data_IF_211180942049
#
_entry.id   IF_211180942049
#
_cell.length_a   1.000
_cell.length_b   1.000
_cell.length_c   1.000
_cell.angle_alpha   90.00
_cell.angle_beta   90.00
_cell.angle_gamma   90.00
#
_symmetry.space_group_name_H-M   'P 1'
#
loop_
_entity.id
_entity.type
_entity.pdbx_description
1 polymer ?
#
# COMPACT_ATOMS: atom_id res chain seq x y z
N UNK A 1 -33.91 42.11 0.52
CA UNK A 1 -34.43 41.43 1.99
C UNK A 1 -34.06 40.37 1.89
N UNK A 2 -32.78 39.94 2.86
CA UNK A 2 -32.06 39.06 2.48
C UNK A 2 -32.82 37.38 2.20
N UNK A 3 -32.53 36.49 1.31
CA UNK A 3 -32.61 35.11 1.22
C UNK A 3 -31.47 34.06 1.33
N UNK A 4 -32.17 33.68 2.78
CA UNK A 4 -30.81 32.77 3.52
C UNK A 4 -30.53 31.29 2.84
N UNK A 5 -29.24 31.81 2.29
CA UNK A 5 -28.48 30.12 1.97
C UNK A 5 -27.77 29.54 2.74
N UNK A 6 -28.47 28.71 3.74
CA UNK A 6 -28.05 27.35 4.20
C UNK A 6 -28.44 25.96 3.30
N UNK A 7 -27.34 25.28 2.92
CA UNK A 7 -25.98 24.82 3.64
C UNK A 7 -25.56 23.48 2.17
N UNK A 8 -24.50 24.20 2.12
CA UNK A 8 -23.86 23.22 0.96
C UNK A 8 -22.56 22.58 1.79
N UNK A 9 -21.91 22.30 3.03
CA UNK A 9 -21.28 22.41 3.47
C UNK A 9 -21.22 20.80 4.75
N UNK A 10 -22.01 19.92 4.52
CA UNK A 10 -21.62 18.68 5.24
C UNK A 10 -21.13 17.51 4.56
N UNK A 11 -20.52 17.35 3.67
CA UNK A 11 -19.41 16.55 2.70
C UNK A 11 -18.10 16.55 2.70
N UNK A 12 -17.49 17.38 3.30
CA UNK A 12 -16.13 17.47 3.46
C UNK A 12 -15.70 16.90 4.76
N UNK A 13 -16.33 16.07 5.20
CA UNK A 13 -15.73 15.53 6.43
C UNK A 13 -15.26 13.33 6.62
N UNK A 14 -14.73 13.67 4.76
CA UNK A 14 -14.50 11.67 5.16
C UNK A 14 -13.00 11.91 4.19
N UNK A 15 -12.38 13.16 3.64
CA UNK A 15 -11.50 13.08 2.91
C UNK A 15 -10.33 13.39 3.53
N UNK A 16 -9.40 12.95 4.31
CA UNK A 16 -7.94 13.47 4.79
C UNK A 16 -6.87 13.86 3.72
N UNK A 17 -7.52 15.23 3.30
CA UNK A 17 -7.07 16.07 2.01
C UNK A 17 -5.56 16.29 2.19
N UNK A 18 -4.76 16.16 3.19
CA UNK A 18 -3.36 15.88 3.77
C UNK A 18 -2.75 14.59 3.18
N UNK A 19 -4.11 13.56 3.22
CA UNK A 19 -2.88 12.51 2.90
C UNK A 19 -3.36 12.37 1.39
N UNK A 20 -1.95 12.81 0.84
CA UNK A 20 -2.00 12.56 -0.74
C UNK A 20 -1.88 11.17 -1.15
N UNK A 21 -3.01 10.94 -1.64
CA UNK A 21 -2.66 9.57 -2.02
C UNK A 21 -1.67 9.54 -2.86
N UNK A 22 -0.48 8.13 -2.88
CA UNK A 22 -0.14 7.92 -3.74
C UNK A 22 -0.48 7.87 -5.33
N UNK A 23 -0.18 9.09 -6.28
CA UNK A 23 -0.38 9.41 -7.63
C UNK A 23 -0.83 8.22 -8.06
N UNK A 24 -1.61 7.26 -8.42
CA UNK A 24 -1.78 6.49 -9.85
C UNK A 24 -3.22 6.73 -10.65
N UNK A 25 -2.55 6.85 -11.60
CA UNK A 25 -3.14 7.08 -13.09
C UNK A 25 -4.82 6.90 -13.34
N UNK A 26 -5.64 7.72 -13.00
CA UNK A 26 -6.91 8.36 -13.66
C UNK A 26 -6.58 7.62 -15.36
N UNK A 27 -6.47 6.10 -15.76
CA UNK A 27 -6.45 5.98 -17.10
C UNK A 27 -7.80 6.40 -17.30
N UNK A 28 -8.55 7.48 -17.94
CA UNK A 28 -9.87 8.27 -17.94
C UNK A 28 -10.16 6.99 -19.75
N UNK A 29 -10.76 6.41 -19.28
CA UNK A 29 -12.01 5.27 -19.53
C UNK A 29 -12.82 4.52 -18.49
N UNK A 30 -13.32 4.66 -17.78
CA UNK A 30 -14.63 4.34 -17.29
C UNK A 30 -15.67 5.15 -16.96
N UNK A 31 -16.41 5.64 -18.37
CA UNK A 31 -17.55 5.56 -18.12
C UNK A 31 -18.27 4.70 -17.69
N UNK A 32 -19.31 4.84 -17.15
CA UNK A 32 -20.23 3.93 -16.29
C UNK A 32 -21.36 3.12 -17.44
N UNK A 33 -21.00 3.34 -18.88
CA UNK A 33 -22.26 2.35 -19.90
C UNK A 33 -21.09 1.29 -20.69
N UNK A 34 -19.93 1.44 -20.01
CA UNK A 34 -18.83 0.15 -20.49
C UNK A 34 -18.84 -1.10 -19.96
N UNK A 35 -20.19 -1.41 -18.60
CA UNK A 35 -20.02 -2.81 -18.06
C UNK A 35 -20.41 -3.83 -18.85
N UNK A 36 -21.05 -3.77 -20.40
CA UNK A 36 -21.66 -4.12 -21.54
C UNK A 36 -20.51 -4.59 -22.27
N UNK A 37 -19.71 -4.45 -22.71
CA UNK A 37 -18.35 -4.92 -23.21
C UNK A 37 -16.94 -5.46 -22.73
N UNK A 38 -17.27 -5.27 -20.94
CA UNK A 38 -16.11 -5.97 -20.70
C UNK A 38 -15.70 -7.53 -20.55
N UNK A 39 -14.67 -7.90 -21.53
CA UNK A 39 -13.78 -9.08 -21.78
C UNK A 39 -14.01 -9.92 -20.33
N UNK A 40 -14.38 -11.45 -20.49
CA UNK A 40 -14.61 -12.30 -19.61
C UNK A 40 -13.25 -12.53 -18.33
N UNK A 41 -13.48 -12.68 -17.08
CA UNK A 41 -12.28 -12.52 -15.99
C UNK A 41 -11.93 -13.92 -16.24
N UNK A 42 -10.56 -13.70 -16.70
CA UNK A 42 -9.81 -14.84 -16.74
C UNK A 42 -9.81 -15.86 -15.42
N UNK A 43 -9.64 -17.12 -15.54
CA UNK A 43 -10.05 -18.50 -14.47
C UNK A 43 -9.23 -17.68 -13.21
N UNK A 44 -9.35 -18.06 -11.68
CA UNK A 44 -8.66 -18.14 -10.99
C UNK A 44 -8.56 -16.48 -10.42
N UNK A 45 -8.85 -15.55 -11.11
CA UNK A 45 -9.00 -14.43 -11.07
C UNK A 45 -10.16 -13.39 -10.79
N UNK A 46 -9.91 -12.65 -10.01
CA UNK A 46 -10.51 -12.01 -9.14
C UNK A 46 -10.70 -10.19 -9.34
N UNK A 47 -11.53 -9.42 -9.58
CA UNK A 47 -11.59 -8.19 -9.52
C UNK A 47 -11.96 -7.41 -8.04
N UNK A 48 -10.67 -6.05 -7.81
CA UNK A 48 -11.14 -5.65 -6.55
C UNK A 48 -11.34 -4.32 -6.87
N UNK A 49 -11.88 -3.55 -5.87
CA UNK A 49 -11.53 -1.85 -5.60
C UNK A 49 -11.09 -1.48 -4.60
N UNK A 50 -10.12 -0.77 -4.73
CA UNK A 50 -9.64 0.09 -4.13
C UNK A 50 -10.52 1.00 -3.42
N UNK A 51 -10.43 1.43 -2.05
CA UNK A 51 -11.44 2.45 -1.52
C UNK A 51 -11.36 4.43 -2.26
N UNK A 52 -10.08 4.33 -3.02
CA UNK A 52 -10.23 5.62 -3.72
C UNK A 52 -10.95 5.46 -5.09
N UNK A 53 -11.33 3.93 -5.21
CA UNK A 53 -12.16 3.78 -6.90
C UNK A 53 -11.45 3.14 -7.98
N UNK A 54 -10.05 3.07 -7.53
CA UNK A 54 -9.21 2.31 -8.22
C UNK A 54 -9.32 0.56 -8.86
N UNK A 55 -8.88 0.13 -9.75
CA UNK A 55 -9.08 -0.98 -9.72
C UNK A 55 -8.14 -2.10 -9.83
N UNK A 56 -8.03 -3.03 -9.44
CA UNK A 56 -7.07 -4.22 -9.10
C UNK A 56 -7.49 -5.88 -9.28
N UNK A 57 -6.75 -6.60 -9.90
CA UNK A 57 -6.96 -7.84 -9.71
C UNK A 57 -5.93 -8.94 -9.12
N UNK A 58 -6.86 -10.00 -8.61
CA UNK A 58 -5.79 -10.81 -7.90
C UNK A 58 -6.11 -12.38 -8.15
N UNK A 59 -5.13 -13.48 -8.60
CA UNK A 59 -5.29 -14.56 -8.84
C UNK A 59 -4.44 -15.25 -7.11
N UNK A 60 -5.49 -15.87 -6.55
CA UNK A 60 -5.29 -16.69 -4.74
C UNK A 60 -4.54 -17.97 -5.12
N UNK A 61 -4.69 -18.40 -6.23
CA UNK A 61 -3.94 -20.03 -6.34
C UNK A 61 -2.17 -19.21 -6.58
N UNK A 62 -1.90 -18.14 -7.49
CA UNK A 62 -0.90 -17.69 -7.92
C UNK A 62 -0.25 -16.62 -6.99
N UNK A 63 -0.98 -16.38 -5.63
CA UNK A 63 -0.12 -15.29 -5.16
C UNK A 63 0.11 -14.12 -6.05
N UNK A 64 -0.55 -13.82 -6.65
CA UNK A 64 -0.45 -12.92 -7.93
C UNK A 64 -1.11 -11.78 -7.60
N UNK A 65 -0.99 -9.96 -7.08
CA UNK A 65 -1.47 -8.83 -7.87
C UNK A 65 -1.15 -7.95 -8.79
N UNK A 66 -2.14 -7.31 -9.80
CA UNK A 66 -1.59 -6.60 -10.45
C UNK A 66 -2.40 -5.41 -10.39
N UNK A 67 -2.39 -4.25 -11.08
CA UNK A 67 -3.34 -2.98 -11.20
C UNK A 67 -3.38 -3.20 -12.91
N UNK A 68 -2.76 -4.40 -13.60
CA UNK A 68 -3.28 -4.35 -15.02
C UNK A 68 -4.52 -4.97 -15.07
N UNK A 69 -5.01 -4.42 -16.58
CA UNK A 69 -5.96 -5.42 -16.87
C UNK A 69 -6.38 -6.77 -17.55
N UNK A 70 -5.64 -7.64 -16.89
CA UNK A 70 -5.91 -9.06 -17.16
C UNK A 70 -6.94 -9.81 -17.80
N UNK A 71 -8.43 -9.21 -18.25
CA UNK A 71 -9.13 -9.28 -19.14
C UNK A 71 -8.55 -9.33 -20.24
N UNK A 72 -7.42 -8.26 -20.66
CA UNK A 72 -6.86 -8.02 -21.89
C UNK A 72 -6.24 -9.27 -21.99
N UNK A 73 -5.84 -10.27 -23.36
CA UNK A 73 -5.03 -11.79 -23.36
C UNK A 73 -3.67 -11.40 -23.27
N UNK A 74 -3.36 -10.00 -24.15
CA UNK A 74 -1.80 -9.56 -24.52
C UNK A 74 -1.39 -9.17 -22.90
N UNK A 75 -2.13 -8.19 -21.75
CA UNK A 75 -1.77 -8.14 -20.44
C UNK A 75 -1.26 -9.77 -19.70
N UNK A 76 -2.55 -10.52 -19.91
CA UNK A 76 -2.83 -11.71 -18.70
C UNK A 76 -1.21 -12.18 -19.33
N UNK A 77 -1.14 -12.59 -20.47
CA UNK A 77 0.08 -13.28 -21.06
C UNK A 77 1.41 -12.22 -20.66
N UNK A 78 1.51 -11.51 -20.77
CA UNK A 78 3.03 -10.78 -20.07
C UNK A 78 3.07 -10.54 -18.47
N UNK A 79 1.78 -10.39 -17.92
CA UNK A 79 1.75 -10.49 -16.52
C UNK A 79 1.96 -11.91 -15.80
N UNK A 80 1.59 -13.21 -16.49
CA UNK A 80 2.36 -14.51 -16.54
C UNK A 80 3.31 -14.57 -16.95
N UNK A 81 4.15 -14.13 -18.22
CA UNK A 81 5.39 -14.41 -18.61
C UNK A 81 6.19 -13.62 -17.25
N UNK A 82 6.01 -12.46 -16.88
CA UNK A 82 7.14 -11.46 -15.94
C UNK A 82 6.97 -12.14 -14.83
N UNK A 83 5.72 -12.97 -14.26
CA UNK A 83 5.68 -13.84 -13.01
C UNK A 83 6.40 -15.06 -12.97
N UNK A 84 6.43 -15.75 -14.29
CA UNK A 84 7.53 -17.00 -14.13
C UNK A 84 8.70 -16.98 -14.61
N UNK A 85 9.17 -15.84 -15.09
CA UNK A 85 10.68 -15.61 -15.43
C UNK A 85 11.07 -15.24 -14.01
N UNK A 86 10.13 -14.16 -13.00
CA UNK A 86 10.98 -13.92 -12.07
C UNK A 86 10.88 -15.34 -10.45
N UNK A 87 9.79 -15.90 -10.62
CA UNK A 87 9.99 -17.57 -9.74
C UNK A 87 11.55 -18.00 -10.42
N UNK A 88 11.51 -18.00 -11.52
CA UNK A 88 12.48 -19.14 -12.34
C UNK A 88 13.99 -18.41 -11.48
N UNK A 89 14.06 -17.11 -11.91
CA UNK A 89 14.87 -15.93 -11.11
C UNK A 89 15.57 -16.62 -9.58
N UNK A 90 14.52 -16.33 -8.91
CA UNK A 90 14.35 -16.78 -7.36
C UNK A 90 14.83 -18.13 -6.94
N UNK A 91 14.79 -18.83 -7.56
CA UNK A 91 14.54 -19.98 -7.44
C UNK A 91 15.38 -20.98 -7.01
N UNK A 92 16.75 -20.12 -7.62
CA UNK A 92 18.18 -20.43 -7.16
C UNK A 92 18.65 -19.79 -5.83
N UNK A 93 18.32 -19.22 -5.18
CA UNK A 93 18.47 -18.80 -4.03
C UNK A 93 18.21 -19.66 -2.92
N UNK A 94 19.25 -19.08 -2.11
CA UNK A 94 19.35 -20.12 -0.78
C UNK A 94 18.23 -19.68 0.37
N UNK A 95 17.72 -18.21 0.08
CA UNK A 95 16.65 -17.47 1.24
C UNK A 95 15.17 -17.79 0.64
N UNK A 96 15.12 -18.78 -0.85
CA UNK A 96 13.67 -18.75 -0.94
C UNK A 96 13.19 -19.50 -0.43
N UNK A 97 13.57 -20.58 -0.21
CA UNK A 97 13.06 -21.81 0.63
C UNK A 97 12.58 -21.20 2.35
N UNK A 98 13.41 -20.10 2.38
CA UNK A 98 12.90 -19.38 4.06
C UNK A 98 11.97 -18.63 3.69
N UNK A 99 11.38 -18.16 3.05
CA UNK A 99 10.15 -17.15 2.69
C UNK A 99 8.95 -17.22 4.02
N UNK A 100 8.42 -16.37 4.23
CA UNK A 100 7.48 -16.89 4.68
C UNK A 100 6.23 -17.33 3.92
N UNK A 101 5.36 -18.86 4.80
CA UNK A 101 4.73 -19.04 3.85
C UNK A 101 3.19 -18.91 3.31
N UNK A 102 3.14 -17.87 3.41
CA UNK A 102 2.12 -16.84 3.25
C UNK A 102 3.00 -15.50 2.14
N UNK A 103 3.77 -15.56 1.91
CA UNK A 103 4.36 -14.22 0.69
C UNK A 103 3.45 -14.59 -0.59
N UNK A 104 3.53 -13.24 -1.20
CA UNK A 104 2.95 -13.44 -2.85
C UNK A 104 3.37 -12.28 -3.16
N UNK A 105 3.16 -12.03 -4.60
CA UNK A 105 3.91 -11.41 -5.71
C UNK A 105 2.43 -10.44 -6.17
N UNK A 106 3.33 -8.65 -6.04
CA UNK A 106 2.47 -8.35 -7.06
C UNK A 106 3.46 -7.15 -7.90
N UNK A 107 2.32 -6.83 -9.01
CA UNK A 107 3.44 -6.61 -9.82
C UNK A 107 2.73 -4.98 -10.11
N UNK A 108 3.50 -3.79 -10.11
CA UNK A 108 2.92 -2.53 -9.59
C UNK A 108 2.97 -2.03 -10.61
N UNK A 109 3.59 -2.25 -11.65
CA UNK A 109 3.82 -1.65 -12.90
C UNK A 109 4.61 -2.61 -14.21
N UNK A 110 3.53 -2.61 -15.15
CA UNK A 110 4.12 -3.13 -16.49
C UNK A 110 4.54 -1.94 -17.40
N UNK A 111 5.56 -2.00 -17.59
CA UNK A 111 6.24 -1.17 -18.96
C UNK A 111 6.40 -2.06 -20.62
N UNK A 112 6.66 -1.98 -21.82
CA UNK A 112 6.81 -2.67 -23.15
C UNK A 112 8.48 -3.24 -22.26
N UNK A 113 9.32 -3.32 -21.69
CA UNK A 113 10.46 -3.82 -21.37
C UNK A 113 10.45 -4.29 -19.98
N UNK A 114 9.84 -3.45 -18.88
CA UNK A 114 10.10 -3.70 -18.07
C UNK A 114 8.80 -4.21 -16.90
N UNK A 115 8.63 -5.02 -15.98
CA UNK A 115 7.53 -5.41 -14.83
C UNK A 115 8.24 -4.79 -13.58
N UNK A 116 8.04 -4.46 -12.72
CA UNK A 116 8.14 -4.74 -11.05
C UNK A 116 7.41 -4.96 -10.61
N UNK A 117 8.47 -6.14 -9.99
CA UNK A 117 7.77 -7.29 -9.15
C UNK A 117 8.21 -6.81 -7.37
N UNK A 118 7.18 -7.01 -7.02
CA UNK A 118 7.55 -6.83 -5.34
C UNK A 118 7.04 -8.17 -4.60
N UNK A 119 7.54 -9.03 -3.78
CA UNK A 119 7.30 -9.98 -2.75
C UNK A 119 6.76 -9.75 -1.13
N UNK A 120 5.80 -10.25 -0.59
CA UNK A 120 5.25 -9.53 0.41
C UNK A 120 4.83 -10.39 1.42
N UNK A 121 5.44 -10.42 2.77
CA UNK A 121 4.63 -11.54 3.86
C UNK A 121 3.80 -10.57 4.86
N UNK A 122 2.14 -11.18 4.71
CA UNK A 122 1.68 -9.92 6.11
C UNK A 122 1.50 -10.46 7.13
N UNK A 123 2.14 -12.13 7.38
CA UNK A 123 2.15 -12.63 8.73
C UNK A 123 4.00 -11.84 9.32
N UNK A 124 4.92 -11.73 7.94
CA UNK A 124 6.29 -10.88 8.70
C UNK A 124 5.65 -9.61 9.01
N UNK A 125 5.18 -8.90 8.36
CA UNK A 125 4.62 -7.84 7.72
C UNK A 125 5.94 -7.05 7.35
N UNK A 126 6.77 -7.82 5.82
CA UNK A 126 7.91 -7.84 5.67
C UNK A 126 7.68 -7.89 3.77
N UNK A 127 8.24 -6.85 3.47
CA UNK A 127 8.68 -6.46 1.78
C UNK A 127 9.94 -7.16 1.37
N UNK A 128 10.22 -8.22 0.31
CA UNK A 128 11.26 -8.45 -0.10
C UNK A 128 11.71 -8.06 -1.35
N UNK A 129 12.95 -8.14 -1.90
CA UNK A 129 13.61 -7.81 -3.82
C UNK A 129 14.60 -8.66 -3.82
N UNK A 130 14.37 -9.00 -4.88
CA UNK A 130 15.47 -9.43 -6.32
C UNK A 130 16.36 -8.72 -5.97
N UNK A 131 17.52 -8.79 -5.91
CA UNK A 131 18.65 -7.64 -6.36
C UNK A 131 19.27 -8.44 -7.54
N UNK A 132 19.50 -8.10 -8.77
CA UNK A 132 20.06 -8.89 -9.99
C UNK A 132 21.53 -8.88 -9.57
N UNK A 133 21.92 -7.75 -9.27
CA UNK A 133 23.56 -7.14 -9.36
C UNK A 133 23.95 -8.27 -7.94
N UNK A 134 23.32 -8.39 -7.18
CA UNK A 134 23.88 -9.24 -5.96
C UNK A 134 23.58 -11.01 -6.12
N UNK A 135 22.31 -11.51 -7.04
CA UNK A 135 22.16 -12.64 -7.24
C UNK A 135 21.15 -13.26 -6.07
N UNK A 136 20.54 -12.39 -5.36
CA UNK A 136 19.85 -13.06 -4.27
C UNK A 136 18.49 -12.16 -3.68
N UNK A 137 17.77 -12.71 -2.71
CA UNK A 137 16.76 -12.07 -2.05
C UNK A 137 17.15 -11.33 -0.93
N UNK A 138 16.47 -9.84 -0.93
CA UNK A 138 16.68 -9.14 -0.01
C UNK A 138 15.50 -8.84 0.88
N UNK A 139 15.55 -8.40 2.18
CA UNK A 139 14.45 -7.49 2.78
C UNK A 139 14.53 -6.17 2.75
N UNK A 140 13.42 -5.51 2.17
CA UNK A 140 13.63 -4.17 2.02
C UNK A 140 12.79 -3.56 3.18
N UNK A 141 13.12 -2.50 3.50
CA UNK A 141 12.63 -1.39 5.21
C UNK A 141 10.87 -1.68 4.94
N UNK A 142 10.34 -1.75 6.45
CA UNK A 142 9.15 -2.12 6.41
C UNK A 142 8.39 -0.92 5.85
N UNK A 143 8.56 0.00 5.15
CA UNK A 143 7.86 1.09 4.79
C UNK A 143 7.40 0.48 3.29
N UNK A 144 8.39 -0.75 2.25
CA UNK A 144 7.81 -1.11 1.25
C UNK A 144 6.24 -2.43 1.54
N UNK A 145 6.36 -2.68 3.11
CA UNK A 145 5.51 -3.47 3.12
C UNK A 145 3.88 -2.62 3.54
N UNK A 146 3.78 -1.65 3.83
CA UNK A 146 3.10 -0.38 4.60
C UNK A 146 2.48 0.19 3.29
N UNK A 147 3.60 0.68 2.26
CA UNK A 147 3.07 0.92 0.90
C UNK A 147 2.08 -0.44 -0.03
N UNK A 148 2.56 -1.44 -0.02
CA UNK A 148 1.74 -2.66 -0.52
C UNK A 148 0.62 -2.94 0.31
N UNK A 149 0.46 -2.83 1.76
CA UNK A 149 -0.97 -2.52 2.09
C UNK A 149 -1.43 -1.62 1.43
N UNK A 150 -0.94 -0.02 1.72
CA UNK A 150 -1.63 0.62 1.08
C UNK A 150 -2.38 0.54 -0.47
N UNK A 151 -1.67 0.32 -0.97
CA UNK A 151 -1.98 -0.24 -2.51
C UNK A 151 -3.04 -1.20 -2.70
N UNK A 152 -2.90 -2.14 -2.36
CA UNK A 152 -3.88 -3.53 -2.47
C UNK A 152 -4.60 -3.68 -1.12
N UNK A 153 -5.58 -3.27 -0.57
CA UNK A 153 -6.17 -3.49 1.15
C UNK A 153 -7.33 -4.32 0.73
N UNK A 154 -7.85 -4.26 -0.27
CA UNK A 154 -9.26 -4.44 -0.51
C UNK A 154 -9.38 -6.39 -0.42
N UNK A 155 -8.54 -6.92 -1.17
CA UNK A 155 -8.51 -8.50 -1.35
C UNK A 155 -8.01 -9.12 -0.29
N UNK A 156 -8.03 -8.62 1.22
CA UNK A 156 -8.03 -9.35 1.86
C UNK A 156 -9.14 -9.29 3.08
N UNK A 157 -9.67 -9.79 3.68
CA UNK A 157 -10.88 -10.13 5.04
C UNK A 157 -10.46 -9.46 6.47
N UNK A 158 -9.13 -9.85 6.65
CA UNK A 158 -8.33 -9.23 8.05
C UNK A 158 -7.40 -8.19 7.68
N UNK A 159 -7.03 -7.56 8.42
CA UNK A 159 -6.00 -6.87 8.76
C UNK A 159 -4.79 -7.61 8.50
N UNK A 160 -3.33 -6.91 8.64
CA UNK A 160 -2.19 -8.01 9.41
C UNK A 160 -2.17 -8.50 10.43
N UNK A 161 -1.75 -9.20 10.82
CA UNK A 161 -1.76 -9.33 12.53
C UNK A 161 -0.66 -8.30 13.33
N UNK A 162 -1.42 -8.22 14.02
CA UNK A 162 -1.14 -6.85 15.20
C UNK A 162 -0.66 -5.64 14.20
N UNK A 163 -1.62 -4.96 13.78
CA UNK A 163 -0.96 -4.13 12.42
C UNK A 163 -2.15 -2.47 13.55
N UNK A 164 -2.93 -3.12 14.09
CA UNK A 164 -3.82 -2.13 14.64
C UNK A 164 -3.16 -1.53 16.59
N UNK A 165 -2.74 -2.59 16.65
CA UNK A 165 -1.99 -2.50 18.19
C UNK A 165 -0.77 -1.47 17.91
N UNK A 166 -0.04 -1.74 16.37
CA UNK A 166 1.11 -1.25 16.20
C UNK A 166 0.80 0.22 15.82
N UNK A 167 -0.05 0.56 15.11
CA UNK A 167 -0.87 1.69 14.57
C UNK A 167 -1.45 2.56 15.84
N UNK A 168 -1.93 2.12 16.68
CA UNK A 168 -2.38 2.97 17.48
C UNK A 168 -1.31 3.49 18.54
N UNK A 169 0.16 2.75 18.56
CA UNK A 169 1.26 3.00 19.74
C UNK A 169 1.56 4.02 18.60
N UNK A 170 1.63 3.96 17.36
CA UNK A 170 2.91 4.44 16.49
C UNK A 170 1.87 6.03 16.96
N UNK A 171 0.86 6.26 16.46
CA UNK A 171 -0.05 7.64 16.57
C UNK A 171 0.28 8.35 18.04
N UNK A 172 0.05 7.37 19.00
CA UNK A 172 -0.21 7.72 20.37
C UNK A 172 1.35 8.59 20.82
N UNK A 173 2.96 7.85 20.53
CA UNK A 173 3.78 8.28 20.70
C UNK A 173 4.41 9.35 19.35
N UNK A 174 3.59 9.44 18.36
CA UNK A 174 4.13 10.69 17.05
C UNK A 174 3.65 11.85 17.86
N UNK A 175 2.27 12.18 18.93
CA UNK A 175 1.67 13.00 19.37
C UNK A 175 2.58 13.61 20.68
N UNK A 176 3.14 12.53 21.24
CA UNK A 176 3.95 12.88 22.58
C UNK A 176 5.46 13.32 22.22
N UNK A 177 6.07 12.97 20.81
CA UNK A 177 7.02 13.44 20.09
C UNK A 177 7.11 14.45 19.90
N UNK A 178 5.85 15.28 19.08
CA UNK A 178 5.66 16.67 18.76
C UNK A 178 4.86 17.47 20.00
N UNK A 179 4.84 17.14 21.11
CA UNK A 179 5.17 17.81 22.19
C UNK A 179 5.97 18.24 22.60
N UNK A 180 7.22 17.52 22.82
CA UNK A 180 8.49 17.55 22.47
C UNK A 180 9.63 18.72 21.67
N UNK A 181 8.78 18.56 20.58
CA UNK A 181 9.26 19.26 19.53
C UNK A 181 9.90 18.98 18.11
N UNK A 182 9.49 17.03 18.36
CA UNK A 182 10.04 16.83 16.75
C UNK A 182 9.08 16.88 15.44
N UNK A 183 9.61 16.67 14.54
CA UNK A 183 9.46 17.04 13.72
C UNK A 183 8.55 15.83 12.88
N UNK A 184 7.15 16.10 12.74
CA UNK A 184 6.34 14.49 11.74
C UNK A 184 5.75 14.94 10.89
N UNK A 185 5.56 14.16 9.61
CA UNK A 185 4.96 14.59 8.72
C UNK A 185 3.09 15.04 8.89
N UNK A 186 2.96 14.73 10.03
CA UNK A 186 1.56 15.25 10.44
C UNK A 186 1.73 16.06 11.47
N UNK A 187 0.84 17.45 11.68
CA UNK A 187 0.31 18.18 13.07
C UNK A 187 -0.02 16.79 13.44
N UNK A 188 -0.27 17.73 14.90
CA UNK A 188 -1.08 16.86 16.10
C UNK A 188 -2.83 16.84 15.37
N UNK A 189 -3.13 18.30 15.04
CA UNK A 189 -4.77 18.00 14.64
C UNK A 189 -4.64 17.44 13.39
N UNK A 190 -3.76 16.75 12.94
CA UNK A 190 -4.47 15.67 11.64
C UNK A 190 -4.08 14.27 12.47
N UNK A 191 -3.64 14.60 13.03
CA UNK A 191 -3.30 12.81 13.69
C UNK A 191 -4.77 12.60 14.57
N UNK A 192 -5.00 13.33 14.86
CA UNK A 192 -6.42 13.63 15.70
C UNK A 192 -7.79 12.98 14.77
N UNK A 193 -7.42 13.87 13.24
CA UNK A 193 -8.46 13.29 12.59
C UNK A 193 -8.30 11.71 11.85
N UNK A 194 -6.83 11.59 11.83
CA UNK A 194 -6.81 10.30 11.58
C UNK A 194 -7.06 9.12 12.48
N UNK A 195 -7.10 9.40 13.59
CA UNK A 195 -7.74 8.41 14.64
C UNK A 195 -9.44 9.00 15.03
N UNK A 196 -9.99 9.68 14.20
CA UNK A 196 -11.18 9.84 14.37
C UNK A 196 -12.10 8.76 13.03
N UNK A 197 -10.75 9.00 12.25
CA UNK A 197 -11.16 8.24 11.00
C UNK A 197 -10.77 6.90 10.94
N UNK A 198 -9.84 6.44 11.40
CA UNK A 198 -9.81 5.00 12.28
C UNK A 198 -11.04 4.25 12.89
N UNK A 199 -11.34 4.85 14.44
CA UNK A 199 -11.90 4.52 15.34
C UNK A 199 -13.64 4.34 14.34
N UNK A 200 -13.85 5.58 13.47
CA UNK A 200 -14.91 5.08 12.47
C UNK A 200 -15.04 4.12 11.44
N UNK A 201 -13.83 3.95 10.81
CA UNK A 201 -13.67 2.51 9.57
C UNK A 201 -13.56 1.75 10.54
N UNK A 202 -13.01 1.49 11.99
CA UNK A 202 -13.47 0.21 12.93
C UNK A 202 -14.22 -0.17 13.10
N UNK A 203 -15.33 0.50 13.59
CA UNK A 203 -16.79 0.75 14.16
C UNK A 203 -17.67 0.01 12.94
N UNK A 204 -17.05 0.47 11.74
CA UNK A 204 -17.67 -0.50 10.37
C UNK A 204 -17.54 -1.60 9.83
N UNK A 205 -16.39 -2.06 10.81
CA UNK A 205 -15.29 -3.28 10.26
C UNK A 205 -15.30 -3.08 8.28
N UNK A 206 -14.65 -1.67 7.96
CA UNK A 206 -14.38 -1.18 6.84
C UNK A 206 -12.84 -1.87 6.80
N UNK A 207 -12.51 -3.13 6.36
CA UNK A 207 -10.87 -3.66 6.28
C UNK A 207 -10.40 -2.78 5.24
N UNK A 208 -11.28 -3.37 4.01
CA UNK A 208 -9.93 -1.93 2.87
C UNK A 208 -9.68 -0.73 3.13
N UNK A 209 -10.96 0.05 3.81
CA UNK A 209 -10.25 1.43 4.22
C UNK A 209 -9.54 1.35 5.26
N UNK A 210 -9.85 0.56 6.16
CA UNK A 210 -8.91 0.61 7.62
C UNK A 210 -7.14 0.14 6.67
N UNK A 211 -7.36 -0.83 5.82
CA UNK A 211 -5.48 -1.23 5.30
C UNK A 211 -5.05 -0.43 4.73
N UNK A 212 -5.95 0.50 3.96
CA UNK A 212 -5.49 1.64 3.03
C UNK A 212 -4.70 2.85 4.24
N UNK A 213 -5.98 3.25 5.32
CA UNK A 213 -5.21 3.96 6.34
C UNK A 213 -4.21 4.02 6.99
N UNK A 214 -3.99 2.42 7.43
CA UNK A 214 -2.84 2.21 7.99
C UNK A 214 -2.01 2.02 7.26
N UNK A 215 -1.65 1.69 6.06
CA UNK A 215 -1.06 1.62 4.84
C UNK A 215 0.11 2.83 5.07
N UNK A 216 -1.39 4.07 4.68
CA UNK A 216 -0.65 5.08 4.53
C UNK A 216 0.26 5.98 5.45
N UNK A 217 -0.46 5.98 6.75
CA UNK A 217 -0.25 6.32 8.04
C UNK A 217 1.90 5.57 8.36
N UNK A 218 1.04 4.32 8.45
CA UNK A 218 2.27 3.53 9.51
C UNK A 218 4.09 3.77 8.85
N UNK A 219 4.45 4.36 7.47
CA UNK A 219 5.08 4.82 7.07
C UNK A 219 6.37 6.10 8.68
N UNK A 220 5.00 6.82 9.18
CA UNK A 220 5.32 8.16 10.17
C UNK A 220 6.68 7.54 10.90
N UNK A 221 6.80 5.71 11.60
CA UNK A 221 7.75 5.87 12.34
C UNK A 221 9.36 6.15 11.42
N UNK A 222 9.39 5.48 10.45
CA UNK A 222 10.52 5.49 9.41
C UNK A 222 10.76 7.07 9.56
N UNK A 223 9.87 7.69 8.88
CA UNK A 223 10.03 9.26 8.96
C UNK A 223 10.70 10.23 10.41
N UNK A 224 10.61 9.92 11.19
CA UNK A 224 10.51 10.11 12.51
C UNK A 224 11.99 9.61 13.39
N UNK A 225 12.27 8.42 12.64
CA UNK A 225 13.92 7.68 12.93
C UNK A 225 14.84 8.31 11.39
N UNK A 226 14.43 8.75 10.24
CA UNK A 226 15.30 9.44 9.31
C UNK A 226 15.78 10.67 9.88
N UNK A 227 14.48 11.18 10.65
CA UNK A 227 15.14 12.88 10.48
C UNK A 227 15.49 12.63 12.20
N UNK A 228 15.06 12.15 13.31
CA UNK A 228 16.54 11.79 14.29
C UNK A 228 17.88 11.62 14.16
N UNK A 229 17.66 10.15 13.08
CA UNK A 229 18.93 10.04 12.33
C UNK A 229 20.28 10.19 11.66
N UNK A 230 19.14 11.09 10.53
CA UNK A 230 20.10 12.22 10.08
C UNK A 230 20.66 13.16 10.62
N UNK A 231 20.29 13.60 11.49
CA UNK A 231 21.21 14.80 12.38
C UNK A 231 22.26 14.08 13.30
N UNK A 232 22.53 12.91 13.76
CA UNK A 232 23.79 12.05 14.61
C UNK A 232 24.49 11.90 12.82
N UNK A 233 23.78 10.98 12.02
CA UNK A 233 24.39 10.77 11.24
C UNK A 233 25.38 11.49 10.01
N UNK A 234 24.65 12.92 10.01
CA UNK A 234 25.02 14.40 9.62
C UNK A 234 26.39 14.45 10.08
N UNK A 235 26.13 15.03 11.86
CA UNK A 235 26.94 15.14 13.23
C UNK A 235 28.39 14.22 12.94
N UNK A 236 28.06 13.11 12.86
CA UNK A 236 29.53 11.94 12.90
C UNK A 236 30.10 11.98 11.47
N UNK A 237 29.38 12.50 10.16
CA UNK A 237 30.32 13.09 9.68
C UNK A 237 31.36 13.90 9.59
N UNK A 238 30.96 15.15 10.08
CA UNK A 238 31.53 16.13 10.60
C UNK A 238 32.29 15.97 11.57
N UNK A 239 32.54 15.34 12.41
CA UNK A 239 33.66 14.32 13.84
C UNK A 239 34.70 13.65 13.44
N UNK A 240 34.87 13.51 12.23
CA UNK A 240 36.96 13.28 11.60
C UNK A 240 36.96 13.67 10.60
#
# INVERSE_FOLDING_TARGET
MASTQQTSNELSGDRLEFIETVQYHRRASDSPDEESESLPMPPGWNRYFHPNGDVYYRNHHLRLTTPEDIRQPEMLQYVMDARDDHLETISEDQNYPHLPPDWELAISDVSDSTAVLGMFSRQAGQAYEWKEREGRLVVKHRQHFWAYVAEYPSHFAHLPPGTEEEFVAAVTQAKTRLGNGEVFPFTEQQIDQIMELYTRLKANDNIPALGWLLGVVMPLDSIGSRLNGSLEALMEDLQL
#
